data_IF_278105032267
#
_entry.id   IF_278105032267
#
_cell.length_a   1.000
_cell.length_b   1.000
_cell.length_c   1.000
_cell.angle_alpha   90.00
_cell.angle_beta   90.00
_cell.angle_gamma   90.00
#
_symmetry.space_group_name_H-M   'P 1'
#
loop_
_entity.id
_entity.type
_entity.pdbx_description
1 polymer ?
#
# COMPACT_ATOMS: atom_id res chain seq x y z
N UNK A 1 9.66 -15.28 -20.81
CA UNK A 1 8.58 -15.79 -21.08
C UNK A 1 8.11 -16.59 -21.69
N UNK A 2 8.41 -15.31 -23.05
CA UNK A 2 7.78 -15.98 -24.19
C UNK A 2 8.79 -16.89 -24.56
N UNK A 3 10.42 -16.85 -24.15
CA UNK A 3 11.27 -17.38 -24.84
C UNK A 3 11.60 -18.53 -24.36
N UNK A 4 11.16 -19.01 -23.36
CA UNK A 4 10.70 -20.41 -22.26
C UNK A 4 9.67 -20.89 -23.36
N UNK A 5 8.67 -20.46 -23.37
CA UNK A 5 7.47 -21.00 -24.88
C UNK A 5 8.22 -21.76 -25.92
N UNK A 6 9.30 -20.54 -26.93
CA UNK A 6 9.67 -20.81 -27.86
C UNK A 6 10.51 -22.68 -27.84
N UNK A 7 10.70 -22.30 -27.00
CA UNK A 7 11.91 -23.78 -26.61
C UNK A 7 10.86 -24.86 -25.70
N UNK A 8 9.98 -25.10 -25.67
CA UNK A 8 9.05 -25.62 -24.37
C UNK A 8 9.42 -26.76 -24.76
N UNK A 9 9.67 -27.74 -26.03
CA UNK A 9 9.52 -28.95 -26.69
C UNK A 9 10.92 -29.64 -25.84
N UNK A 10 12.14 -28.98 -25.87
CA UNK A 10 13.59 -29.74 -25.26
C UNK A 10 13.83 -29.40 -23.88
N UNK A 11 12.10 -28.80 -23.06
CA UNK A 11 12.85 -29.05 -21.32
C UNK A 11 11.19 -29.60 -20.98
N UNK A 12 10.14 -30.02 -21.50
CA UNK A 12 8.92 -29.67 -21.46
C UNK A 12 8.95 -31.51 -20.63
N UNK A 13 9.71 -32.49 -20.68
CA UNK A 13 9.97 -33.65 -20.10
C UNK A 13 10.83 -33.40 -18.98
N UNK A 14 11.83 -33.04 -19.01
CA UNK A 14 12.77 -32.36 -17.67
C UNK A 14 11.91 -31.97 -16.54
N UNK A 15 11.30 -30.68 -17.23
CA UNK A 15 10.63 -30.42 -16.01
C UNK A 15 9.31 -30.89 -15.48
N UNK A 16 8.54 -31.82 -16.29
CA UNK A 16 7.82 -32.72 -15.79
C UNK A 16 8.05 -33.84 -14.81
N UNK A 17 9.36 -34.46 -15.13
CA UNK A 17 10.25 -34.74 -14.34
C UNK A 17 10.40 -34.20 -13.25
N UNK A 18 10.84 -33.18 -12.84
CA UNK A 18 11.15 -32.52 -12.02
C UNK A 18 10.03 -32.35 -10.75
N UNK A 19 8.93 -31.98 -11.59
CA UNK A 19 7.50 -31.69 -10.89
C UNK A 19 7.46 -33.15 -10.03
N UNK A 20 7.38 -34.23 -10.32
CA UNK A 20 6.94 -35.70 -9.80
C UNK A 20 8.42 -35.87 -9.31
N UNK A 21 9.36 -35.65 -9.09
CA UNK A 21 11.09 -35.89 -8.26
C UNK A 21 11.14 -35.30 -7.40
N UNK A 22 11.18 -34.38 -7.75
CA UNK A 22 11.45 -32.75 -6.80
C UNK A 22 10.20 -31.70 -6.46
N UNK A 23 9.23 -32.19 -6.03
CA UNK A 23 8.42 -30.50 -5.97
C UNK A 23 8.73 -29.83 -5.47
N UNK A 24 9.58 -29.46 -4.83
CA UNK A 24 10.07 -28.16 -3.96
C UNK A 24 10.61 -27.72 -4.80
N UNK A 25 11.41 -28.39 -5.47
CA UNK A 25 12.37 -27.22 -6.58
C UNK A 25 11.71 -26.87 -7.96
N UNK A 26 10.64 -27.81 -8.45
CA UNK A 26 9.54 -27.26 -9.05
C UNK A 26 8.88 -26.09 -8.73
N UNK A 27 8.49 -26.20 -6.97
CA UNK A 27 7.68 -24.98 -6.48
C UNK A 27 8.52 -23.71 -6.75
N UNK A 28 9.63 -23.36 -6.63
CA UNK A 28 10.55 -22.61 -7.07
C UNK A 28 10.56 -21.91 -8.36
N UNK A 29 10.69 -22.49 -9.12
CA UNK A 29 10.85 -22.56 -10.56
C UNK A 29 9.29 -22.65 -11.22
N UNK A 30 7.96 -22.99 -10.86
CA UNK A 30 6.76 -22.11 -11.25
C UNK A 30 6.57 -21.11 -10.20
N UNK A 31 6.60 -20.46 -9.21
CA UNK A 31 6.84 -19.58 -8.37
C UNK A 31 7.20 -18.28 -9.16
N UNK A 32 8.45 -18.40 -9.60
CA UNK A 32 8.85 -17.47 -10.36
C UNK A 32 8.29 -17.50 -11.84
N UNK A 33 7.75 -18.20 -12.71
CA UNK A 33 7.04 -18.27 -13.41
C UNK A 33 5.81 -17.33 -13.47
N UNK A 34 5.27 -17.74 -12.61
CA UNK A 34 4.11 -17.17 -12.12
C UNK A 34 3.49 -15.79 -11.70
N UNK A 35 4.99 -15.40 -11.23
CA UNK A 35 5.36 -13.88 -11.17
C UNK A 35 6.01 -12.97 -12.53
N UNK A 36 5.97 -13.70 -13.04
CA UNK A 36 6.69 -13.21 -14.70
C UNK A 36 6.30 -13.10 -15.57
N UNK A 37 5.40 -14.35 -16.09
CA UNK A 37 4.45 -14.71 -17.02
C UNK A 37 3.02 -13.87 -16.92
N UNK A 38 2.64 -13.50 -17.80
CA UNK A 38 1.24 -13.76 -17.86
C UNK A 38 0.21 -15.20 -17.65
N UNK A 39 -0.97 -14.49 -16.77
CA UNK A 39 -1.76 -15.83 -16.47
C UNK A 39 -1.94 -16.90 -17.32
N UNK A 40 -2.28 -16.67 -18.91
CA UNK A 40 -2.26 -17.31 -20.44
C UNK A 40 -0.79 -17.93 -20.35
N UNK A 41 0.18 -17.50 -20.07
CA UNK A 41 1.46 -18.44 -20.71
C UNK A 41 1.66 -19.16 -19.18
N UNK A 42 1.32 -19.11 -18.37
CA UNK A 42 1.79 -19.41 -17.05
C UNK A 42 0.97 -21.09 -17.24
N UNK A 43 -1.05 -20.95 -17.67
CA UNK A 43 -1.45 -22.05 -17.67
C UNK A 43 -1.29 -22.74 -18.49
N UNK A 44 -0.88 -22.57 -19.94
CA UNK A 44 -0.32 -23.09 -21.14
C UNK A 44 0.87 -23.75 -20.45
N UNK A 45 1.42 -23.67 -20.08
CA UNK A 45 2.73 -23.91 -19.19
C UNK A 45 2.54 -25.63 -18.58
N UNK A 46 1.57 -25.04 -17.58
CA UNK A 46 1.12 -26.31 -16.78
C UNK A 46 0.34 -27.66 -17.49
N UNK A 47 -0.51 -26.85 -18.61
CA UNK A 47 -1.05 -28.04 -19.20
C UNK A 47 0.21 -28.56 -20.24
N UNK A 48 0.91 -28.01 -20.71
CA UNK A 48 1.94 -28.75 -21.40
C UNK A 48 2.36 -30.02 -20.77
N UNK A 49 3.07 -29.46 -19.40
CA UNK A 49 3.40 -30.42 -18.41
C UNK A 49 2.80 -31.33 -18.43
N UNK A 50 1.39 -31.56 -18.02
CA UNK A 50 0.31 -32.16 -17.35
C UNK A 50 0.17 -33.63 -19.03
N UNK A 51 0.18 -32.51 -19.89
CA UNK A 51 0.16 -33.50 -21.36
C UNK A 51 1.46 -34.41 -21.75
N UNK A 52 2.40 -33.95 -21.17
CA UNK A 52 4.05 -34.94 -21.61
C UNK A 52 3.66 -36.28 -19.78
N UNK A 53 3.68 -35.77 -19.16
CA UNK A 53 3.65 -36.35 -18.04
C UNK A 53 2.29 -36.24 -16.95
N UNK A 54 1.22 -37.20 -17.55
CA UNK A 54 0.24 -37.20 -16.30
C UNK A 54 -0.07 -36.90 -15.09
N UNK A 55 1.36 -37.85 -14.35
CA UNK A 55 2.00 -38.01 -13.39
C UNK A 55 1.86 -36.86 -12.56
N UNK A 56 2.21 -35.50 -13.18
CA UNK A 56 2.45 -34.54 -12.81
C UNK A 56 1.20 -33.57 -12.17
N UNK A 57 0.45 -34.28 -12.56
CA UNK A 57 -1.16 -33.39 -12.61
C UNK A 57 -1.21 -32.98 -11.06
N UNK A 58 -1.43 -33.73 -10.02
CA UNK A 58 -1.28 -34.21 -8.58
C UNK A 58 -0.27 -32.91 -7.88
N UNK A 59 1.32 -33.15 -8.25
CA UNK A 59 2.20 -32.26 -7.54
C UNK A 59 1.90 -31.00 -7.78
N UNK A 60 1.86 -30.76 -9.15
CA UNK A 60 1.13 -29.52 -9.70
C UNK A 60 0.24 -28.30 -8.98
N UNK A 61 -1.00 -29.32 -8.92
CA UNK A 61 -2.29 -28.67 -8.26
C UNK A 61 -1.61 -28.66 -6.60
N UNK A 62 -0.46 -29.20 -6.11
CA UNK A 62 -0.54 -28.93 -4.58
C UNK A 62 0.78 -27.24 -4.99
N UNK A 63 1.29 -27.62 -5.44
CA UNK A 63 2.31 -26.35 -5.67
C UNK A 63 1.62 -24.90 -6.10
N UNK A 64 0.36 -25.62 -7.06
CA UNK A 64 -0.60 -24.03 -7.18
C UNK A 64 -1.14 -23.65 -6.04
N UNK A 65 -1.59 -24.07 -5.22
CA UNK A 65 -1.85 -23.99 -4.06
C UNK A 65 -0.86 -23.48 -2.64
N UNK A 66 0.27 -24.54 -3.21
CA UNK A 66 0.83 -23.65 -2.27
C UNK A 66 1.42 -21.84 -2.56
N UNK A 67 1.73 -22.10 -3.72
CA UNK A 67 1.98 -20.52 -4.51
C UNK A 67 0.77 -19.45 -3.99
N UNK A 68 -0.46 -19.98 -4.30
CA UNK A 68 -1.50 -19.04 -3.79
C UNK A 68 -1.78 -18.54 -2.46
N UNK A 69 -1.46 -19.29 -1.69
CA UNK A 69 -1.13 -19.02 -0.29
C UNK A 69 -0.18 -18.34 0.12
N UNK A 70 1.29 -18.39 -0.52
CA UNK A 70 1.96 -17.66 -0.45
C UNK A 70 2.22 -16.10 -0.92
N UNK A 71 1.61 -15.86 -1.62
CA UNK A 71 0.71 -14.91 -2.22
C UNK A 71 -0.06 -14.07 -1.54
N UNK A 72 -1.21 -14.53 -0.84
CA UNK A 72 -2.17 -14.44 0.23
C UNK A 72 -1.78 -13.87 1.30
N UNK A 73 -0.27 -14.29 1.68
CA UNK A 73 0.08 -14.41 2.95
C UNK A 73 1.14 -12.60 2.47
N UNK A 74 1.56 -12.97 1.81
CA UNK A 74 2.68 -11.71 1.32
C UNK A 74 1.95 -10.39 1.05
N UNK A 75 0.24 -10.45 0.36
CA UNK A 75 -0.25 -9.44 0.24
C UNK A 75 -0.85 -8.87 1.50
N UNK A 76 -1.22 -10.12 2.35
CA UNK A 76 -1.30 -9.23 3.85
C UNK A 76 -0.55 -8.54 4.52
N UNK A 77 0.65 -8.84 4.37
CA UNK A 77 1.71 -8.45 5.56
C UNK A 77 2.18 -6.91 4.81
N UNK A 78 1.83 -6.83 3.11
CA UNK A 78 2.40 -5.86 2.53
C UNK A 78 1.16 -4.63 2.88
N UNK A 79 -0.17 -5.18 2.74
CA UNK A 79 -1.06 -4.28 2.81
C UNK A 79 -1.30 -3.65 4.54
N UNK A 80 -0.88 -4.64 5.46
CA UNK A 80 -0.70 -4.54 6.58
C UNK A 80 0.21 -3.13 7.41
N UNK A 81 1.73 -3.38 6.31
CA UNK A 81 2.60 -2.67 6.74
C UNK A 81 2.69 -0.82 5.83
N UNK A 82 1.55 -1.20 5.08
CA UNK A 82 1.00 0.13 4.03
C UNK A 82 0.40 0.85 4.87
N UNK A 83 -0.90 0.08 5.21
CA UNK A 83 -1.60 0.70 6.53
C UNK A 83 -1.50 0.77 7.51
N UNK A 84 -0.54 0.30 7.91
CA UNK A 84 0.16 1.23 8.92
C UNK A 84 1.15 2.65 9.10
N UNK A 85 1.85 2.60 7.57
CA UNK A 85 2.35 3.69 7.36
C UNK A 85 1.62 5.21 7.07
N UNK A 86 0.60 4.73 6.11
CA UNK A 86 -0.43 5.60 5.87
C UNK A 86 -1.62 5.99 7.39
N UNK A 87 -1.65 4.99 8.29
CA UNK A 87 -2.22 5.65 8.99
C UNK A 87 -1.42 6.56 10.48
N UNK A 88 0.30 5.96 10.43
CA UNK A 88 0.64 6.44 10.95
C UNK A 88 0.80 8.30 10.98
N UNK A 89 1.07 8.05 9.10
CA UNK A 89 0.91 10.10 8.52
C UNK A 89 -0.05 10.39 8.60
N UNK A 90 -1.51 9.92 8.56
CA UNK A 90 -2.76 10.65 8.83
C UNK A 90 -3.04 10.92 10.14
N UNK A 91 -2.34 10.06 11.26
CA UNK A 91 -2.15 11.07 12.54
C UNK A 91 -1.33 11.96 12.50
N UNK A 92 -0.13 11.99 11.94
CA UNK A 92 0.50 12.41 12.49
C UNK A 92 -0.09 14.29 11.96
N UNK A 93 -0.34 14.06 10.77
CA UNK A 93 -1.06 15.15 10.21
C UNK A 93 -1.89 16.07 10.88
N UNK A 94 -2.87 15.25 10.86
CA UNK A 94 -4.28 15.27 12.05
C UNK A 94 -3.55 15.68 13.23
N UNK A 95 -3.13 15.29 13.63
CA UNK A 95 -2.20 15.90 15.04
C UNK A 95 -1.63 16.70 15.18
N UNK A 96 -0.69 17.25 14.07
CA UNK A 96 -0.06 18.53 13.87
C UNK A 96 -1.42 19.59 13.32
N UNK A 97 -2.46 19.28 13.00
CA UNK A 97 -3.29 19.91 12.62
C UNK A 97 -4.17 20.42 14.05
N UNK A 98 -4.16 19.62 14.95
CA UNK A 98 -5.08 19.99 15.99
C UNK A 98 -3.85 20.95 17.41
N UNK A 99 -2.89 20.20 16.74
CA UNK A 99 -1.96 21.27 17.90
C UNK A 99 -1.98 22.65 17.60
N UNK A 100 -1.73 23.03 16.41
CA UNK A 100 -1.75 24.32 15.62
C UNK A 100 -3.24 24.85 16.06
N UNK A 101 -4.56 24.63 16.33
CA UNK A 101 -5.16 25.15 16.40
C UNK A 101 -5.20 25.12 18.22
N UNK A 102 -4.97 24.71 19.02
CA UNK A 102 -4.64 24.62 20.54
C UNK A 102 -3.47 25.78 20.73
N UNK A 103 -2.69 26.09 20.17
CA UNK A 103 -1.52 27.18 19.93
C UNK A 103 -2.23 28.35 19.34
N UNK A 104 -3.45 28.39 18.28
CA UNK A 104 -3.60 29.36 17.55
C UNK A 104 -4.79 30.42 18.83
N UNK A 105 -5.64 29.57 19.60
CA UNK A 105 -6.16 29.59 20.18
C UNK A 105 -5.64 30.16 21.76
N UNK A 106 -4.84 29.69 22.09
CA UNK A 106 -4.26 30.33 23.13
C UNK A 106 -3.74 31.29 22.99
N UNK A 107 -2.74 31.71 22.00
CA UNK A 107 -2.55 32.83 21.15
C UNK A 107 -3.80 34.11 21.11
N UNK A 108 -4.33 33.94 20.78
CA UNK A 108 -5.79 34.61 20.38
C UNK A 108 -6.10 35.13 22.00
N UNK A 109 -6.44 33.93 22.69
CA UNK A 109 -6.88 34.05 23.90
C UNK A 109 -6.22 35.19 25.01
N UNK A 110 -4.94 35.07 24.54
CA UNK A 110 -3.83 35.72 25.24
C UNK A 110 -3.77 36.98 24.98
N UNK A 111 -3.88 37.41 23.72
CA UNK A 111 -3.90 38.77 23.13
C UNK A 111 -5.07 39.77 23.21
N UNK A 112 -5.90 39.30 22.70
CA UNK A 112 -7.38 39.44 22.40
C UNK A 112 -8.16 39.38 23.29
N UNK A 113 -8.69 38.39 24.22
CA UNK A 113 -9.54 37.97 25.43
C UNK A 113 -9.53 36.30 24.66
N UNK A 114 -11.10 36.12 25.52
CA UNK A 114 -12.07 35.08 24.95
C UNK A 114 -12.76 34.88 23.56
N UNK A 115 -12.11 33.45 22.94
CA UNK A 115 -12.45 33.99 21.79
C UNK A 115 -13.73 33.31 21.59
N UNK A 116 -14.54 34.26 20.88
CA UNK A 116 -15.93 34.00 20.35
C UNK A 116 -16.37 33.09 19.85
N UNK A 117 -17.89 32.06 19.45
CA UNK A 117 -18.17 30.93 18.89
C UNK A 117 -18.19 31.10 17.01
N UNK A 118 -18.28 32.20 16.75
CA UNK A 118 -17.49 32.59 14.85
C UNK A 118 -16.55 32.40 14.90
N UNK A 119 -15.16 32.82 15.97
CA UNK A 119 -14.15 32.66 15.44
C UNK A 119 -13.90 31.26 15.82
N UNK A 120 -14.20 30.57 17.11
CA UNK A 120 -13.71 29.09 17.60
C UNK A 120 -14.71 28.05 15.78
N UNK A 121 -15.28 28.43 15.57
CA UNK A 121 -15.70 28.30 13.92
C UNK A 121 -14.57 27.73 12.72
N UNK A 122 -14.54 29.40 12.87
CA UNK A 122 -12.85 29.56 11.80
C UNK A 122 -11.66 28.50 11.82
N UNK A 123 -11.43 28.89 13.44
CA UNK A 123 -10.39 27.77 13.64
C UNK A 123 -10.36 26.20 13.48
N UNK A 124 -11.83 26.05 13.53
CA UNK A 124 -11.84 24.30 13.77
C UNK A 124 -12.21 24.02 11.98
N UNK A 125 -12.79 24.98 10.83
CA UNK A 125 -12.96 24.58 9.75
C UNK A 125 -11.32 25.25 9.17
N UNK A 126 -10.31 25.69 9.73
CA UNK A 126 -9.45 25.80 8.97
C UNK A 126 -8.13 25.04 8.71
N UNK A 127 -7.73 24.82 7.45
CA UNK A 127 -6.74 23.70 6.80
C UNK A 127 -5.12 24.40 7.79
N UNK A 128 -4.28 23.36 7.43
CA UNK A 128 -2.84 22.81 7.71
C UNK A 128 -2.44 24.93 7.03
N UNK A 129 -2.65 25.12 6.73
CA UNK A 129 -1.77 25.99 6.06
C UNK A 129 -2.06 27.67 6.23
N UNK A 130 -3.43 27.49 6.38
CA UNK A 130 -4.80 28.67 7.10
C UNK A 130 -3.98 28.98 8.27
N UNK A 131 -4.30 27.83 9.13
CA UNK A 131 -3.95 27.74 10.71
C UNK A 131 -2.11 28.25 10.88
N UNK A 132 -1.48 28.53 10.01
CA UNK A 132 -0.07 28.63 10.20
C UNK A 132 0.40 30.08 9.97
N UNK A 133 -0.52 30.58 9.01
CA UNK A 133 -0.53 32.02 8.41
C UNK A 133 -1.55 32.85 10.22
N UNK A 134 -2.90 32.09 10.10
CA UNK A 134 -2.81 33.00 11.35
C UNK A 134 -2.24 32.59 12.44
N UNK A 135 -1.66 32.15 12.93
CA UNK A 135 -0.49 31.79 13.86
C UNK A 135 0.50 33.00 13.62
N UNK A 136 0.92 33.05 12.74
CA UNK A 136 1.96 34.04 12.03
C UNK A 136 1.64 35.58 12.36
N UNK A 137 0.34 35.92 12.38
CA UNK A 137 -0.36 37.36 12.11
C UNK A 137 -0.88 37.39 13.30
N UNK A 138 -1.08 36.42 14.46
CA UNK A 138 -1.41 36.66 15.54
C UNK A 138 -0.54 37.71 15.93
N UNK A 139 0.85 38.20 16.09
CA UNK A 139 1.62 38.97 16.34
C UNK A 139 2.10 39.99 16.05
N UNK A 140 1.20 40.35 14.72
CA UNK A 140 1.25 41.45 14.31
C UNK A 140 -0.40 42.06 14.07
N UNK A 141 -1.27 41.64 14.17
CA UNK A 141 -2.87 41.63 13.88
C UNK A 141 -3.11 43.09 14.86
N UNK A 142 -4.25 43.60 14.36
CA UNK A 142 -4.54 45.12 15.29
C UNK A 142 -5.16 44.47 16.18
N UNK A 143 -6.58 43.58 15.77
CA UNK A 143 -7.83 43.02 16.00
C UNK A 143 -7.48 41.37 15.92
N UNK A 144 -8.97 40.92 16.36
CA UNK A 144 -9.22 39.49 16.03
C UNK A 144 -9.66 39.01 14.72
N UNK A 145 -10.10 39.82 14.04
CA UNK A 145 -11.27 39.80 13.04
C UNK A 145 -9.52 39.76 11.82
N UNK A 146 -8.70 40.95 12.03
CA UNK A 146 -7.75 40.76 10.66
C UNK A 146 -6.57 39.57 10.85
N UNK A 147 -6.49 38.69 11.61
CA UNK A 147 -5.78 37.56 11.94
C UNK A 147 -6.44 36.35 10.75
N UNK A 148 -8.15 36.52 10.77
CA UNK A 148 -8.50 35.70 9.39
C UNK A 148 -8.38 35.81 8.46
N UNK A 149 -8.46 37.45 8.01
CA UNK A 149 -8.52 37.80 6.45
C UNK A 149 -7.42 37.48 5.21
N UNK A 150 -8.10 36.54 4.02
CA UNK A 150 -7.47 36.51 3.07
C UNK A 150 -6.90 38.00 2.63
N UNK A 151 -5.44 37.59 2.38
CA UNK A 151 -4.65 38.87 1.33
C UNK A 151 -4.71 38.37 0.37
#
# INVERSE_FOLDING_TARGET
>A
VDALLTNIDEWKEDLGRVVVESPDEAFVFLSYISRTATERNYREVLRIIIDCIPAAEAPLATIEEQIKQEGRLLGRQEGRQEGRQEGRQEGLEAGRVEALRDVLRMLLEQRFGPVGADHEALIAAAGLDELQRAVARVAVASDLASVFQPH
#
